data_IF_891574667665
#
_entry.id   IF_891574667665
#
_cell.length_a   1.000
_cell.length_b   1.000
_cell.length_c   1.000
_cell.angle_alpha   90.00
_cell.angle_beta   90.00
_cell.angle_gamma   90.00
#
_symmetry.space_group_name_H-M   'P 1'
#
loop_
_entity.id
_entity.type
_entity.pdbx_description
1 polymer ?
#
# COMPACT_ATOMS: atom_id res chain seq x y z
N UNK A 1 -24.03 -10.01 9.07
CA UNK A 1 -23.63 -9.88 7.61
C UNK A 1 -22.02 -9.03 7.66
N UNK A 2 -21.14 -9.21 7.03
CA UNK A 2 -19.68 -8.94 6.87
C UNK A 2 -20.07 -7.29 6.96
N UNK A 3 -18.90 -6.46 7.64
CA UNK A 3 -18.18 -5.75 6.88
C UNK A 3 -17.74 -5.26 5.48
N UNK A 4 -18.53 -4.32 4.57
CA UNK A 4 -17.32 -4.25 3.28
C UNK A 4 -15.47 -4.38 3.47
N UNK A 5 -15.49 -3.06 4.42
CA UNK A 5 -14.15 -3.58 4.35
C UNK A 5 -13.40 -4.42 5.04
N UNK A 6 -14.11 -5.55 5.71
CA UNK A 6 -13.70 -6.54 6.24
C UNK A 6 -13.23 -7.50 5.20
N UNK A 7 -14.92 -7.40 3.89
CA UNK A 7 -14.35 -8.54 3.11
C UNK A 7 -13.82 -8.16 1.70
N UNK A 8 -12.76 -6.66 1.29
CA UNK A 8 -12.11 -6.15 1.00
C UNK A 8 -10.84 -6.73 1.72
N UNK A 9 -10.62 -6.80 2.59
CA UNK A 9 -9.24 -7.49 3.66
C UNK A 9 -9.20 -8.79 3.24
N UNK A 10 -10.69 -9.33 3.31
CA UNK A 10 -10.28 -10.86 3.28
C UNK A 10 -9.56 -11.39 2.06
N UNK A 11 -10.21 -10.75 0.46
CA UNK A 11 -9.72 -10.89 -0.47
C UNK A 11 -8.37 -10.78 -0.62
N UNK A 12 -7.79 -9.66 -0.34
CA UNK A 12 -6.74 -9.55 -0.21
C UNK A 12 -5.38 -10.80 0.24
N UNK A 13 -6.21 -11.19 1.35
CA UNK A 13 -5.24 -11.90 2.04
C UNK A 13 -5.39 -13.38 0.95
N UNK A 14 -6.33 -13.75 0.91
CA UNK A 14 -6.82 -15.33 -0.10
C UNK A 14 -6.44 -14.78 -1.73
N UNK A 15 -6.29 -13.23 -1.95
CA UNK A 15 -5.53 -13.50 -3.19
C UNK A 15 -4.10 -12.48 -2.84
N UNK A 16 -3.23 -12.85 -2.12
CA UNK A 16 -2.27 -12.04 -1.64
C UNK A 16 -1.03 -12.31 -2.76
N UNK A 17 -1.06 -13.33 -3.80
CA UNK A 17 0.12 -13.41 -4.71
C UNK A 17 0.04 -12.71 -5.89
N UNK A 18 -1.51 -11.69 -5.77
CA UNK A 18 -1.79 -11.06 -6.84
C UNK A 18 -2.45 -9.98 -6.32
N UNK A 19 -2.38 -9.39 -5.33
CA UNK A 19 -2.67 -7.86 -4.67
C UNK A 19 -1.27 -7.27 -4.19
N UNK A 20 -0.81 -6.05 -4.50
CA UNK A 20 -0.17 -5.18 -3.67
C UNK A 20 -0.10 -3.56 -3.41
N UNK A 21 -0.25 -3.36 -2.10
CA UNK A 21 -0.25 -1.70 -2.10
C UNK A 21 0.68 -1.42 -1.99
N UNK A 22 0.98 0.22 -2.54
CA UNK A 22 1.81 0.88 -2.88
C UNK A 22 1.56 2.08 -2.00
N UNK A 23 2.72 3.20 -1.44
CA UNK A 23 2.50 4.16 -0.91
C UNK A 23 3.17 5.01 -1.21
N UNK A 24 2.83 6.64 -1.51
CA UNK A 24 3.72 7.22 -1.90
C UNK A 24 3.39 8.53 -0.68
N UNK A 25 4.68 9.58 -0.39
CA UNK A 25 4.48 11.28 0.19
C UNK A 25 4.57 12.25 -0.74
N UNK A 26 4.24 12.68 -0.55
CA UNK A 26 4.34 14.55 -1.15
C UNK A 26 4.60 15.33 0.07
N UNK A 27 5.36 16.60 -0.43
CA UNK A 27 5.12 17.44 0.48
C UNK A 27 5.61 17.47 2.10
N UNK A 28 5.37 16.30 2.84
CA UNK A 28 6.09 15.37 3.86
C UNK A 28 7.24 14.60 3.42
N UNK A 29 8.25 14.49 4.66
CA UNK A 29 8.94 13.13 4.29
C UNK A 29 8.61 11.81 5.05
N UNK A 30 8.08 10.57 4.65
CA UNK A 30 7.34 9.40 5.28
C UNK A 30 8.49 8.27 4.48
N UNK A 31 8.80 7.58 5.56
CA UNK A 31 9.13 6.51 5.27
C UNK A 31 7.88 4.96 5.56
N UNK A 32 7.40 3.99 4.81
CA UNK A 32 6.45 3.11 4.86
C UNK A 32 7.89 1.83 4.86
N UNK A 33 7.51 1.01 5.80
CA UNK A 33 7.70 -0.60 5.89
C UNK A 33 6.47 -1.88 5.93
N UNK A 34 7.13 -2.40 4.81
CA UNK A 34 5.80 -3.25 4.47
C UNK A 34 5.90 -4.50 6.03
N UNK A 35 5.13 -4.70 6.59
CA UNK A 35 5.11 -6.01 7.80
C UNK A 35 4.14 -7.43 7.26
N UNK A 36 3.88 -7.55 6.19
CA UNK A 36 3.22 -8.49 5.60
C UNK A 36 3.45 -9.13 4.00
N UNK A 37 3.84 -10.06 4.07
CA UNK A 37 4.38 -10.65 2.72
C UNK A 37 3.35 -11.62 2.01
N UNK A 38 3.62 -12.37 0.31
CA UNK A 38 2.92 -14.03 0.40
C UNK A 38 3.45 -14.73 0.42
N UNK A 39 2.94 -15.65 -0.92
CA UNK A 39 3.78 -17.02 -0.42
C UNK A 39 4.75 -16.76 -0.65
N UNK A 40 5.35 -15.95 -1.71
CA UNK A 40 6.43 -16.17 -2.57
C UNK A 40 7.47 -15.10 -1.48
N UNK A 41 7.00 -14.47 -0.54
CA UNK A 41 7.91 -13.67 0.37
C UNK A 41 8.10 -12.02 -0.31
N UNK A 42 7.19 -11.47 -1.48
CA UNK A 42 6.98 -10.37 -1.70
C UNK A 42 6.07 -9.67 -0.90
N UNK A 43 6.40 -8.13 -0.55
CA UNK A 43 5.56 -7.48 -0.24
C UNK A 43 3.84 -7.11 -0.30
N UNK A 44 3.00 -7.56 -0.02
CA UNK A 44 1.72 -7.21 0.22
C UNK A 44 1.09 -5.44 0.41
N UNK A 45 1.02 -5.47 1.37
CA UNK A 45 0.72 -3.97 2.30
C UNK A 45 -0.44 -3.95 2.99
N UNK A 46 -1.10 -4.93 3.34
CA UNK A 46 -2.11 -4.94 4.20
C UNK A 46 -2.29 -4.45 5.76
N UNK A 47 -0.60 -4.83 6.11
CA UNK A 47 -0.09 -4.75 7.30
C UNK A 47 1.17 -3.56 7.14
N UNK A 48 1.49 -2.43 7.55
CA UNK A 48 2.46 -1.60 7.21
C UNK A 48 2.48 -0.14 8.52
N UNK A 49 4.15 0.04 8.59
CA UNK A 49 4.34 0.67 9.70
C UNK A 49 4.96 2.12 8.63
N UNK A 50 4.12 3.39 9.27
CA UNK A 50 4.69 4.56 8.70
C UNK A 50 5.49 5.51 9.57
N UNK A 51 6.71 5.81 9.31
CA UNK A 51 7.66 6.77 10.28
C UNK A 51 7.97 8.02 8.76
N UNK A 52 7.35 9.37 9.58
CA UNK A 52 7.57 10.61 9.48
C UNK A 52 9.18 10.59 9.74
N UNK A 53 10.11 11.48 8.77
CA UNK A 53 11.33 11.15 8.49
C UNK A 53 11.44 13.42 8.92
N UNK A 54 10.44 13.54 9.51
CA UNK A 54 10.52 15.08 9.72
C UNK A 54 9.02 15.22 9.90
N UNK A 55 9.40 17.11 10.50
CA UNK A 55 7.76 17.70 10.66
C UNK A 55 7.72 18.15 8.91
N UNK A 56 6.25 18.11 9.55
CA UNK A 56 6.16 18.97 7.56
C UNK A 56 4.26 18.61 7.44
N UNK A 57 3.67 19.09 6.61
CA UNK A 57 2.69 19.22 5.91
C UNK A 57 2.99 18.26 4.64
N UNK A 58 1.89 17.42 4.34
CA UNK A 58 1.86 17.38 3.11
C UNK A 58 0.24 15.87 2.59
N UNK A 59 0.83 14.97 2.06
CA UNK A 59 -0.14 13.85 1.46
C UNK A 59 -0.01 12.62 1.75
N UNK A 60 -0.21 11.50 1.34
CA UNK A 60 -0.11 10.26 1.78
C UNK A 60 -0.77 9.56 0.86
N UNK A 61 -0.32 8.93 -0.53
CA UNK A 61 -1.59 8.37 -1.38
C UNK A 61 -1.00 6.54 -1.31
N UNK A 62 -2.83 6.28 -1.23
CA UNK A 62 -1.95 4.70 -1.30
C UNK A 62 -2.80 4.03 -2.18
N UNK A 63 -2.14 3.34 -2.98
CA UNK A 63 -2.65 2.58 -4.03
C UNK A 63 -2.20 1.17 -4.27
N UNK A 64 -3.82 0.33 -4.51
CA UNK A 64 -4.11 -1.27 -4.34
C UNK A 64 -3.94 -1.58 -5.94
N UNK A 65 -3.04 -2.78 -5.92
CA UNK A 65 -2.63 -2.65 -7.51
C UNK A 65 -3.38 -4.11 -7.88
N UNK A 66 -3.69 -4.90 -8.74
CA UNK A 66 -4.32 -6.32 -8.79
C UNK A 66 -3.62 -6.64 -10.19
N UNK A 67 -3.05 -8.26 -9.67
CA UNK A 67 -1.88 -8.41 -10.55
C UNK A 67 -0.56 -7.64 -11.06
N UNK A 68 0.02 -7.44 -10.06
CA UNK A 68 1.63 -6.67 -10.38
C UNK A 68 2.31 -7.13 -10.58
N UNK A 69 3.79 -7.12 -11.04
CA UNK A 69 4.47 -7.87 -11.38
C UNK A 69 5.55 -7.80 -9.59
N UNK A 70 5.66 -8.75 -9.42
CA UNK A 70 6.27 -9.25 -8.34
C UNK A 70 7.96 -9.58 -8.32
N UNK A 71 8.91 -9.75 -7.64
CA UNK A 71 9.00 -8.34 -7.09
C UNK A 71 9.18 -7.50 -8.14
N UNK A 72 9.00 -5.91 -8.00
CA UNK A 72 8.75 -4.58 -8.41
C UNK A 72 10.01 -3.74 -7.72
N UNK A 73 10.06 -2.45 -8.84
CA UNK A 73 11.27 -1.50 -7.91
C UNK A 73 10.19 -0.56 -8.07
N UNK A 74 8.57 -0.73 -7.43
CA UNK A 74 7.75 0.47 -7.66
C UNK A 74 6.27 0.33 -8.27
N UNK A 75 5.41 1.46 -7.93
CA UNK A 75 3.93 1.37 -8.30
C UNK A 75 4.39 1.80 -10.12
N UNK A 76 5.41 2.02 -10.87
CA UNK A 76 5.86 2.49 -11.99
C UNK A 76 6.35 1.28 -12.82
N UNK A 77 6.54 0.18 -12.40
CA UNK A 77 7.48 -0.81 -12.87
C UNK A 77 6.31 -2.27 -12.47
N UNK A 78 5.63 -1.68 -11.77
CA UNK A 78 4.80 -3.20 -11.37
C UNK A 78 3.48 -3.66 -12.28
N UNK A 79 3.38 -2.88 -12.54
CA UNK A 79 2.29 -2.79 -13.90
C UNK A 79 0.78 -3.49 -13.22
N UNK A 80 0.09 -4.28 -14.06
CA UNK A 80 -1.22 -4.78 -13.63
C UNK A 80 -2.16 -3.53 -13.35
N UNK A 81 -3.46 -3.58 -12.60
CA UNK A 81 -4.38 -2.60 -12.79
C UNK A 81 -4.91 -2.24 -11.34
N UNK A 82 -5.02 -0.99 -11.25
CA UNK A 82 -4.97 -0.01 -9.65
C UNK A 82 -6.76 -0.03 -9.89
N UNK A 83 -6.72 -0.76 -8.63
CA UNK A 83 -8.02 -0.88 -8.20
C UNK A 83 -8.98 -0.26 -6.97
N UNK A 84 -8.05 0.46 -6.37
CA UNK A 84 -8.37 1.33 -5.89
C UNK A 84 -7.03 2.41 -5.46
N UNK A 85 -6.93 4.13 -5.09
CA UNK A 85 -6.28 4.63 -5.05
C UNK A 85 -7.06 6.01 -4.27
N UNK A 86 -6.31 6.22 -3.23
CA UNK A 86 -6.47 7.47 -2.06
C UNK A 86 -5.51 8.07 -1.58
N UNK A 87 -5.89 9.55 -1.83
CA UNK A 87 -4.84 10.60 -0.61
C UNK A 87 -5.54 11.37 0.24
N UNK A 88 -4.22 11.71 1.17
CA UNK A 88 -5.43 11.85 2.13
C UNK A 88 -3.78 12.96 2.98
N UNK A 89 -4.41 13.96 3.30
CA UNK A 89 -3.56 15.16 3.76
C UNK A 89 -3.14 14.46 5.25
N UNK A 90 -1.58 14.60 5.57
CA UNK A 90 -1.22 14.33 6.64
C UNK A 90 0.19 15.94 7.15
N UNK A 91 -0.15 15.54 8.76
CA UNK A 91 0.81 17.07 9.32
C UNK A 91 1.47 16.05 10.50
N UNK A 92 2.94 16.35 10.00
CA UNK A 92 3.82 15.47 11.29
C UNK A 92 3.85 16.90 12.73
N UNK A 93 4.27 17.03 13.72
CA UNK A 93 4.44 17.56 14.40
C UNK A 93 5.67 17.76 14.96
#
# INVERSE_FOLDING_TARGET
MEDPAENVTEEIVEEQDEHQVFFSASGVGMEFVYMDFDSNGNPVGTQFVLAPLGAGSGSVTITLVHEPTKPNDGLDTAGGSIDIQTTFPVTVE
#
